data_IF_899335963575
#
_entry.id   IF_899335963575
#
_cell.length_a   1.000
_cell.length_b   1.000
_cell.length_c   1.000
_cell.angle_alpha   90.00
_cell.angle_beta   90.00
_cell.angle_gamma   90.00
#
_symmetry.space_group_name_H-M   'P 1'
#
loop_
_entity.id
_entity.type
_entity.pdbx_description
1 polymer ?
#
# COMPACT_ATOMS: atom_id res chain seq x y z
N UNK A 1 6.65 12.33 -1.04
CA UNK A 1 5.82 11.32 -0.37
C UNK A 1 6.13 10.27 -1.94
N UNK A 2 5.46 11.07 -3.34
CA UNK A 2 5.28 10.22 -4.75
C UNK A 2 6.75 9.60 -5.21
N UNK A 3 8.10 10.33 -5.14
CA UNK A 3 8.99 10.53 -5.22
C UNK A 3 9.76 8.54 -4.97
N UNK A 4 9.49 8.57 -3.24
CA UNK A 4 9.63 7.47 -2.95
C UNK A 4 8.71 6.44 -3.55
N UNK A 5 7.33 6.31 -3.77
CA UNK A 5 6.66 5.42 -4.10
C UNK A 5 6.73 4.54 -5.41
N UNK A 6 7.40 5.57 -6.71
CA UNK A 6 7.83 4.76 -7.32
C UNK A 6 8.61 3.86 -7.45
N UNK A 7 9.61 2.99 -6.23
CA UNK A 7 10.64 2.49 -5.58
C UNK A 7 9.40 1.41 -5.47
N UNK A 8 9.77 0.65 -6.34
CA UNK A 8 8.53 -1.10 -6.15
C UNK A 8 9.44 -1.66 -5.09
N UNK A 9 8.65 -1.28 -3.90
CA UNK A 9 9.54 -2.38 -2.78
C UNK A 9 8.65 -1.95 -1.36
N UNK A 10 7.73 -2.55 -1.22
CA UNK A 10 6.75 -2.65 -0.03
C UNK A 10 7.25 -2.16 1.51
N UNK A 11 8.67 -2.18 1.79
CA UNK A 11 9.20 -1.16 2.32
C UNK A 11 9.25 -0.47 2.81
N UNK A 12 9.23 0.42 1.72
CA UNK A 12 9.08 2.31 1.74
C UNK A 12 7.49 2.51 2.21
N UNK A 13 6.52 1.41 1.97
CA UNK A 13 5.21 1.60 2.63
C UNK A 13 4.96 1.72 3.99
N UNK A 14 5.62 0.66 4.99
CA UNK A 14 6.25 0.27 5.89
C UNK A 14 6.74 1.80 6.28
N UNK A 15 8.29 2.11 6.21
CA UNK A 15 8.86 2.85 6.38
C UNK A 15 7.94 4.25 6.58
N UNK A 16 7.23 4.57 5.45
CA UNK A 16 6.33 5.69 5.41
C UNK A 16 5.14 5.91 6.56
N UNK A 17 4.79 4.78 6.89
CA UNK A 17 3.74 4.46 8.68
C UNK A 17 4.35 4.54 9.28
N UNK A 18 5.71 3.94 9.12
CA UNK A 18 6.83 4.56 10.92
C UNK A 18 7.04 5.70 11.11
N UNK A 19 7.24 6.54 9.71
CA UNK A 19 7.95 8.14 9.98
C UNK A 19 6.41 8.88 10.11
N UNK A 20 5.30 8.35 9.67
CA UNK A 20 3.96 9.13 9.92
C UNK A 20 3.74 9.15 11.66
N UNK A 21 3.76 7.27 11.91
CA UNK A 21 3.63 7.00 13.58
C UNK A 21 4.36 8.16 14.36
N UNK A 22 5.83 8.39 13.55
CA UNK A 22 6.84 9.47 14.50
C UNK A 22 6.86 10.79 14.29
N UNK A 23 5.65 10.87 13.80
CA UNK A 23 4.92 12.64 13.22
C UNK A 23 6.04 13.15 12.66
N UNK A 24 6.89 12.69 11.74
CA UNK A 24 7.97 13.06 10.77
C UNK A 24 7.55 13.66 9.67
N UNK A 25 5.99 12.99 9.26
CA UNK A 25 5.31 13.32 7.89
C UNK A 25 3.82 13.33 7.82
N UNK A 26 3.42 14.51 7.14
CA UNK A 26 2.38 14.55 7.33
C UNK A 26 1.20 13.37 6.47
N UNK A 27 -0.08 13.46 6.44
CA UNK A 27 -1.13 12.16 6.25
C UNK A 27 -1.24 12.31 4.44
N UNK A 28 -0.76 13.52 4.04
CA UNK A 28 -0.86 13.95 2.52
C UNK A 28 0.57 13.55 1.71
N UNK A 29 1.49 13.19 2.74
CA UNK A 29 2.60 12.66 2.30
C UNK A 29 2.38 10.98 2.25
N UNK A 30 2.13 10.21 3.71
CA UNK A 30 1.81 9.07 3.61
C UNK A 30 0.98 8.84 2.91
N UNK A 31 -0.29 9.27 2.52
CA UNK A 31 -1.18 8.72 1.40
C UNK A 31 -0.88 8.98 0.22
N UNK A 32 0.34 9.91 -0.37
CA UNK A 32 1.24 10.19 -1.84
C UNK A 32 1.96 8.89 -1.44
N UNK A 33 2.70 8.16 -0.65
CA UNK A 33 3.10 7.37 -0.95
C UNK A 33 2.60 5.88 -0.87
N UNK A 34 1.71 5.25 -0.31
CA UNK A 34 0.69 4.79 -0.63
C UNK A 34 0.10 4.54 -2.56
N UNK A 35 -0.22 5.69 -2.74
CA UNK A 35 -1.12 5.73 -3.79
C UNK A 35 0.02 5.32 -4.98
N UNK A 36 1.33 6.37 -4.73
CA UNK A 36 2.96 5.89 -6.09
C UNK A 36 3.15 4.52 -6.04
N UNK A 37 2.81 3.66 -5.00
CA UNK A 37 3.60 2.30 -4.63
C UNK A 37 2.45 1.27 -5.42
N UNK A 38 3.57 0.13 -5.98
CA UNK A 38 3.00 -0.35 -7.23
C UNK A 38 4.14 -1.64 -7.49
N UNK A 39 4.06 -2.13 -6.03
CA UNK A 39 5.39 -2.80 -5.95
C UNK A 39 5.66 -4.39 -6.34
N UNK A 40 4.78 -5.25 -6.92
CA UNK A 40 4.66 -6.38 -7.72
C UNK A 40 4.01 -5.78 -8.90
N UNK A 41 3.46 -5.04 -9.44
CA UNK A 41 3.12 -4.78 -10.74
C UNK A 41 4.08 -4.56 -11.80
N UNK A 42 5.06 -3.30 -10.94
CA UNK A 42 5.82 -2.98 -11.84
C UNK A 42 7.33 -4.74 -12.56
N UNK A 43 7.56 -4.92 -11.78
CA UNK A 43 8.37 -6.41 -12.36
C UNK A 43 7.37 -7.53 -13.23
N UNK A 44 6.19 -7.74 -12.67
CA UNK A 44 5.42 -8.14 -13.76
C UNK A 44 4.99 -7.66 -14.85
N UNK A 45 4.73 -6.59 -15.19
CA UNK A 45 4.21 -6.22 -16.46
C UNK A 45 5.77 -5.76 -17.34
N UNK A 46 6.99 -5.83 -16.69
CA UNK A 46 8.33 -5.96 -17.04
C UNK A 46 8.61 -7.05 -17.71
N UNK A 47 8.07 -8.21 -17.30
CA UNK A 47 8.35 -9.18 -18.04
C UNK A 47 7.84 -9.78 -19.36
N UNK A 48 6.76 -8.48 -19.71
CA UNK A 48 5.96 -8.59 -21.44
C UNK A 48 6.49 -7.11 -21.97
N UNK A 49 7.15 -7.10 -22.87
CA UNK A 49 8.08 -5.81 -23.48
C UNK A 49 6.46 -5.52 -24.34
N UNK A 50 5.16 -5.90 -24.64
CA UNK A 50 4.06 -5.61 -25.36
C UNK A 50 3.69 -4.40 -24.48
N UNK A 51 3.68 -4.55 -23.10
CA UNK A 51 2.79 -4.18 -21.97
C UNK A 51 3.57 -2.58 -21.66
N UNK A 52 5.02 -2.69 -22.04
CA UNK A 52 5.93 -1.54 -21.54
C UNK A 52 5.22 0.08 -21.72
N UNK A 53 4.24 0.09 -22.81
CA UNK A 53 3.46 1.60 -22.82
C UNK A 53 2.62 1.68 -21.69
N UNK A 54 1.87 0.32 -21.22
CA UNK A 54 1.01 0.49 -20.69
C UNK A 54 1.22 0.72 -18.86
N UNK A 55 2.63 0.03 -18.78
CA UNK A 55 3.10 0.32 -17.84
C UNK A 55 4.08 1.86 -17.47
N UNK A 56 4.34 2.36 -18.26
CA UNK A 56 4.69 3.67 -18.27
C UNK A 56 3.46 4.24 -17.87
N UNK A 57 2.42 4.26 -18.72
CA UNK A 57 0.99 4.90 -18.09
C UNK A 57 0.76 5.18 -16.90
N UNK A 58 0.70 3.37 -16.30
CA UNK A 58 0.13 3.47 -14.65
C UNK A 58 1.28 4.00 -13.83
N UNK A 59 2.49 4.65 -14.46
CA UNK A 59 3.22 4.64 -13.43
C UNK A 59 2.94 6.85 -13.29
N UNK A 60 2.93 6.69 -14.56
CA UNK A 60 3.11 8.22 -14.66
C UNK A 60 1.54 8.61 -14.21
N UNK A 61 0.51 8.19 -14.39
CA UNK A 61 -1.07 8.37 -13.87
C UNK A 61 -1.08 8.00 -12.20
N UNK A 62 0.05 7.11 -11.25
CA UNK A 62 -0.20 7.13 -10.35
C UNK A 62 0.56 8.42 -9.36
N UNK A 63 1.66 8.33 -9.93
CA UNK A 63 2.72 9.93 -10.11
C UNK A 63 1.94 10.96 -9.36
N UNK A 64 1.02 11.35 -10.95
CA UNK A 64 0.11 12.22 -10.93
C UNK A 64 -1.13 12.57 -9.68
N UNK A 65 -1.57 11.16 -9.98
CA UNK A 65 -2.27 11.26 -8.62
C UNK A 65 -2.09 10.89 -6.96
N UNK A 66 -0.66 10.76 -6.66
CA UNK A 66 -0.27 10.57 -6.04
C UNK A 66 0.01 12.20 -5.49
N UNK A 67 0.48 12.90 -6.15
CA UNK A 67 1.10 14.31 -6.23
C UNK A 67 -0.44 15.21 -5.86
N UNK A 68 -1.73 14.95 -6.54
CA UNK A 68 -2.60 15.42 -6.11
C UNK A 68 -3.41 15.38 -5.35
N UNK A 69 -3.56 14.04 -4.65
CA UNK A 69 -4.11 13.67 -3.81
C UNK A 69 -3.49 14.08 -2.33
N UNK A 70 -2.18 13.78 -2.28
CA UNK A 70 -1.61 14.02 -1.55
C UNK A 70 -1.33 16.06 -0.61
N UNK A 71 -1.34 16.21 -1.77
CA UNK A 71 -1.62 17.78 -1.93
C UNK A 71 -2.74 18.75 -1.48
N UNK A 72 -3.85 17.80 -2.09
CA UNK A 72 -5.26 18.13 -1.27
C UNK A 72 -5.11 18.04 0.24
N UNK A 73 -5.22 16.55 0.45
CA UNK A 73 -4.90 15.51 1.97
C UNK A 73 -4.53 16.74 2.52
N UNK A 74 -2.71 17.40 2.27
CA UNK A 74 -2.50 18.54 3.58
C UNK A 74 -3.13 19.55 3.70
N UNK A 75 -3.72 20.23 2.14
CA UNK A 75 -4.94 21.48 2.66
C UNK A 75 -5.86 21.49 3.34
N UNK A 76 -6.69 20.36 2.92
CA UNK A 76 -8.24 19.88 3.47
C UNK A 76 -7.74 20.00 5.16
N UNK A 77 -6.86 18.81 5.11
CA UNK A 77 -6.75 17.86 6.85
C UNK A 77 -5.43 18.86 6.93
N UNK A 78 -5.41 20.10 7.61
CA UNK A 78 -4.31 20.86 8.29
C UNK A 78 -4.45 20.04 9.57
N UNK A 79 -3.41 19.10 9.35
CA UNK A 79 -3.03 18.54 10.78
C UNK A 79 -2.52 19.40 12.04
N UNK A 80 -2.96 20.14 13.06
CA UNK A 80 -2.26 20.85 13.69
C UNK A 80 -1.26 20.36 14.29
N UNK A 81 0.14 20.33 13.99
CA UNK A 81 1.07 20.02 14.58
C UNK A 81 1.24 20.23 16.08
N UNK A 82 0.09 20.05 16.62
CA UNK A 82 0.69 20.57 18.08
C UNK A 82 0.72 19.41 18.80
N UNK A 83 1.36 19.65 19.59
CA UNK A 83 2.13 18.77 20.73
C UNK A 83 2.52 17.30 20.22
N UNK A 84 4.02 17.37 19.87
CA UNK A 84 5.60 16.33 20.23
C UNK A 84 5.21 16.07 22.11
N UNK A 85 4.02 15.26 22.07
CA UNK A 85 4.13 14.52 23.44
C UNK A 85 5.56 13.76 23.47
N UNK A 86 6.28 14.49 24.40
CA UNK A 86 7.27 13.88 24.97
C UNK A 86 6.92 12.83 24.70
N UNK A 87 7.53 11.28 23.99
CA UNK A 87 7.56 10.09 24.42
C UNK A 87 8.58 10.24 25.18
N UNK A 88 7.80 9.71 26.40
CA UNK A 88 8.48 9.31 27.47
C UNK A 88 9.66 7.97 27.51
N UNK A 89 10.75 9.32 27.23
CA UNK A 89 12.25 8.34 27.13
C UNK A 89 12.09 7.44 28.44
N UNK A 90 11.30 6.26 28.38
CA UNK A 90 11.92 5.88 30.18
C UNK A 90 13.09 4.91 29.77
N UNK A 91 13.97 5.82 30.95
CA UNK A 91 15.33 5.48 31.32
C UNK A 91 15.89 4.58 31.26
N UNK A 92 16.93 4.27 30.28
CA UNK A 92 18.68 3.82 30.46
C UNK A 92 18.39 2.85 30.97
N UNK A 93 18.19 1.77 30.63
CA UNK A 93 18.98 0.48 30.71
C UNK A 93 19.90 0.43 29.20
N UNK A 94 21.34 0.36 29.90
CA UNK A 94 22.30 -0.41 28.70
C UNK A 94 21.90 -1.41 28.15
N UNK A 95 20.64 -1.80 27.10
CA UNK A 95 20.65 -2.45 25.96
C UNK A 95 20.89 -1.68 24.97
N UNK A 96 22.17 -2.05 24.31
CA UNK A 96 22.09 -1.54 22.81
C UNK A 96 21.50 -1.29 21.74
N UNK A 97 21.36 -0.01 21.82
CA UNK A 97 20.25 0.48 20.63
C UNK A 97 19.70 -0.86 19.36
N UNK A 98 21.09 -1.23 19.51
CA UNK A 98 20.87 -2.50 18.29
C UNK A 98 19.86 -3.35 18.53
N UNK A 99 19.93 -3.82 19.38
CA UNK A 99 18.89 -5.22 20.30
C UNK A 99 17.57 -4.71 20.60
N UNK A 100 17.42 -3.66 21.07
CA UNK A 100 16.02 -2.86 20.85
C UNK A 100 15.22 -3.10 19.55
N UNK A 101 16.20 -1.80 18.66
CA UNK A 101 15.81 -1.77 16.80
C UNK A 101 15.44 -3.15 16.38
N UNK A 102 16.10 -4.17 16.84
CA UNK A 102 16.39 -5.46 16.23
C UNK A 102 14.91 -6.47 16.52
N UNK A 103 14.66 -6.69 17.80
CA UNK A 103 13.45 -7.01 18.38
C UNK A 103 12.31 -6.36 17.95
N UNK A 104 12.28 -5.00 17.65
CA UNK A 104 11.28 -3.91 16.70
C UNK A 104 11.17 -4.90 16.11
N UNK A 105 12.09 -4.84 14.83
CA UNK A 105 12.07 -4.82 13.45
C UNK A 105 11.50 -6.71 13.52
N UNK A 106 11.63 -7.35 14.55
CA UNK A 106 11.67 -8.65 13.94
C UNK A 106 9.75 -8.71 14.93
N UNK A 107 9.72 -8.57 15.93
CA UNK A 107 7.90 -7.97 15.95
C UNK A 107 6.94 -7.65 14.66
N UNK A 108 7.50 -6.47 13.99
CA UNK A 108 6.59 -5.96 12.44
C UNK A 108 7.15 -7.17 11.88
N UNK A 109 8.11 -7.74 11.64
CA UNK A 109 8.40 -8.33 10.39
C UNK A 109 7.65 -10.13 10.57
N UNK A 110 7.09 -10.57 12.17
CA UNK A 110 6.74 -11.54 12.61
C UNK A 110 5.03 -11.41 12.37
N UNK A 111 4.71 -10.30 12.37
CA UNK A 111 3.07 -9.87 12.66
C UNK A 111 2.49 -9.61 10.55
N UNK A 112 3.31 -8.97 9.65
CA UNK A 112 3.27 -8.45 8.92
C UNK A 112 3.62 -10.32 7.95
N UNK A 113 4.41 -10.95 8.12
CA UNK A 113 4.29 -12.59 8.11
C UNK A 113 3.52 -13.42 8.29
N UNK A 114 2.67 -13.36 9.28
CA UNK A 114 1.66 -14.15 9.60
C UNK A 114 0.42 -13.86 9.00
N UNK A 115 -0.29 -11.98 9.07
CA UNK A 115 -0.94 -11.34 8.36
C UNK A 115 -1.07 -11.96 7.08
N UNK A 116 0.45 -11.76 6.04
CA UNK A 116 0.27 -11.79 4.66
C UNK A 116 -0.21 -13.90 4.66
N UNK A 117 0.39 -14.59 5.52
CA UNK A 117 0.53 -15.98 5.11
C UNK A 117 -1.47 -16.37 4.99
N UNK A 118 -2.00 -15.69 6.39
CA UNK A 118 -3.13 -15.91 6.34
C UNK A 118 -3.95 -15.14 4.64
N UNK A 119 -3.83 -14.26 4.88
CA UNK A 119 -4.49 -13.42 3.27
C UNK A 119 -4.10 -14.46 1.61
N UNK A 120 -2.71 -14.71 1.71
CA UNK A 120 -2.14 -15.27 0.82
C UNK A 120 -3.12 -17.07 0.76
N UNK A 121 -3.06 -17.70 1.83
CA UNK A 121 -4.18 -18.85 2.07
C UNK A 121 -5.57 -18.94 1.68
N UNK A 122 -6.10 -17.39 2.44
CA UNK A 122 -7.31 -16.94 1.68
C UNK A 122 -7.54 -16.92 0.52
N UNK A 123 -6.95 -16.08 -0.15
CA UNK A 123 -7.04 -15.80 -1.59
C UNK A 123 -6.72 -16.99 -2.58
N UNK A 124 -6.05 -17.82 -2.06
CA UNK A 124 -5.70 -19.38 -2.85
C UNK A 124 -6.92 -20.72 -2.93
N UNK A 125 -7.42 -19.89 -1.57
CA UNK A 125 -8.74 -21.01 -1.19
C UNK A 125 -10.09 -20.70 -1.73
N UNK A 126 -9.92 -19.56 -2.24
CA UNK A 126 -10.77 -18.62 -3.12
C UNK A 126 -10.82 -19.39 -4.61
N UNK A 127 -9.41 -19.40 -4.98
CA UNK A 127 -9.32 -19.69 -6.72
C UNK A 127 -9.10 -19.06 -6.89
N UNK A 128 -8.15 -18.53 -8.01
CA UNK A 128 -8.16 -17.43 -9.11
C UNK A 128 -9.55 -17.50 -10.14
N UNK A 129 -9.71 -18.84 -10.34
CA UNK A 129 -10.64 -19.09 -11.35
C UNK A 129 -11.91 -18.44 -10.99
N UNK A 130 -12.96 -18.22 -9.83
CA UNK A 130 -13.41 -17.74 -9.04
C UNK A 130 -13.49 -15.93 -9.17
N UNK A 131 -12.09 -15.84 -8.92
CA UNK A 131 -12.04 -14.20 -8.89
C UNK A 131 -12.03 -13.50 -10.41
N UNK A 132 -11.63 -14.53 -11.31
CA UNK A 132 -11.67 -14.35 -12.84
C UNK A 132 -12.94 -14.17 -12.84
N UNK A 133 -13.67 -15.00 -12.66
CA UNK A 133 -15.32 -14.66 -13.01
C UNK A 133 -15.95 -13.46 -12.14
N UNK A 134 -15.59 -12.99 -11.15
CA UNK A 134 -16.26 -12.14 -10.56
C UNK A 134 -15.66 -10.62 -10.84
N UNK A 135 -14.62 -10.82 -11.44
CA UNK A 135 -14.13 -9.43 -12.48
C UNK A 135 -14.33 -9.93 -13.58
N UNK A 136 -14.23 -10.53 -14.29
CA UNK A 136 -14.55 -10.81 -15.58
C UNK A 136 -15.58 -10.13 -16.64
N UNK A 137 -16.94 -9.69 -15.86
CA UNK A 137 -18.11 -9.14 -16.06
C UNK A 137 -17.42 -7.44 -16.51
N UNK A 138 -17.48 -7.73 -17.95
CA UNK A 138 -17.21 -6.19 -18.99
C UNK A 138 -18.13 -5.24 -18.64
N UNK A 139 -18.68 -4.71 -17.24
CA UNK A 139 -19.28 -4.27 -16.60
C UNK A 139 -18.49 -2.85 -16.35
N UNK A 140 -19.58 -1.78 -16.44
CA UNK A 140 -18.77 -0.47 -15.78
C UNK A 140 -18.63 -0.58 -13.97
N UNK A 141 -18.74 -1.66 -13.63
CA UNK A 141 -18.76 -2.24 -12.33
C UNK A 141 -16.94 -2.84 -12.01
N UNK A 142 -16.68 -2.78 -12.64
CA UNK A 142 -15.00 -3.79 -12.94
C UNK A 142 -14.65 -3.18 -12.34
N UNK A 143 -14.23 -1.80 -12.40
CA UNK A 143 -13.18 -0.96 -11.71
C UNK A 143 -13.57 -0.36 -10.05
N UNK A 144 -14.78 -0.65 -9.80
CA UNK A 144 -14.88 -0.98 -8.32
C UNK A 144 -14.72 -2.04 -7.57
N UNK A 145 -15.43 -3.35 -8.43
CA UNK A 145 -14.85 -4.61 -8.00
C UNK A 145 -13.14 -4.77 -7.58
N UNK A 146 -12.37 -4.31 -8.83
CA UNK A 146 -11.28 -4.41 -8.69
C UNK A 146 -10.65 -3.21 -7.62
N UNK A 147 -11.16 -2.20 -7.12
CA UNK A 147 -10.81 -1.32 -6.24
C UNK A 147 -11.06 -2.28 -5.03
N UNK A 148 -12.21 -2.45 -4.44
CA UNK A 148 -12.45 -3.21 -3.57
C UNK A 148 -11.68 -4.30 -3.48
N UNK A 149 -11.29 -4.86 -4.07
CA UNK A 149 -10.25 -6.18 -4.23
C UNK A 149 -8.69 -6.21 -3.81
N UNK A 150 -8.52 -4.39 -4.27
CA UNK A 150 -7.46 -3.62 -4.19
C UNK A 150 -7.14 -3.26 -2.54
N UNK A 151 -8.38 -2.97 -1.81
CA UNK A 151 -8.11 -3.15 -0.45
C UNK A 151 -7.60 -4.15 0.25
N UNK A 152 -7.33 -5.14 -0.04
CA UNK A 152 -6.77 -6.04 0.68
C UNK A 152 -5.47 -6.36 0.97
N UNK A 153 -4.71 -6.00 1.98
CA UNK A 153 -3.49 -5.35 2.05
C UNK A 153 -2.21 -6.32 2.08
N UNK A 154 -2.59 -7.28 0.61
CA UNK A 154 -1.60 -8.42 0.35
C UNK A 154 -1.01 -8.04 -1.10
N UNK A 155 0.12 -8.39 -1.45
CA UNK A 155 0.91 -8.24 -2.40
C UNK A 155 0.36 -9.27 -3.71
N UNK A 156 -0.29 -10.43 -2.65
CA UNK A 156 -0.90 -11.14 -4.02
C UNK A 156 -2.00 -10.32 -4.76
N UNK A 157 -2.92 -9.67 -4.07
CA UNK A 157 -4.23 -8.67 -4.72
C UNK A 157 -3.36 -7.71 -5.87
N UNK A 158 -2.33 -7.19 -5.91
CA UNK A 158 -1.51 -6.75 -7.20
C UNK A 158 -1.41 -7.53 -7.86
N UNK A 159 -0.51 -8.79 -7.63
CA UNK A 159 0.00 -9.78 -8.54
C UNK A 159 -1.40 -10.35 -9.21
N UNK A 160 -2.34 -10.83 -8.91
CA UNK A 160 -3.43 -11.14 -9.35
C UNK A 160 -4.16 -10.47 -10.26
N UNK A 161 -4.27 -9.25 -9.51
CA UNK A 161 -4.73 -7.96 -10.87
C UNK A 161 -3.49 -7.83 -12.00
N UNK A 162 -3.01 -7.47 -11.55
CA UNK A 162 -1.57 -7.95 -12.91
C UNK A 162 -2.09 -8.76 -13.85
N UNK A 163 -1.78 -9.80 -13.31
CA UNK A 163 -1.96 -11.02 -14.38
C UNK A 163 -3.25 -11.51 -14.85
N UNK A 164 -4.26 -10.98 -14.39
CA UNK A 164 -5.54 -10.77 -14.95
C UNK A 164 -6.00 -9.55 -16.08
N UNK A 165 -4.99 -8.48 -16.19
CA UNK A 165 -4.79 -7.57 -17.33
C UNK A 165 -3.78 -7.94 -18.16
N UNK A 166 -2.99 -8.49 -17.82
CA UNK A 166 -1.92 -9.10 -18.63
C UNK A 166 -2.73 -10.11 -19.92
N UNK A 167 -3.62 -11.06 -19.40
CA UNK A 167 -4.52 -12.30 -19.55
C UNK A 167 -6.04 -11.48 -20.22
N UNK A 168 -5.57 -10.00 -20.58
CA UNK A 168 -6.86 -8.82 -21.67
C UNK A 168 -8.45 -9.32 -20.84
N UNK A 169 -8.48 -10.14 -19.46
CA UNK A 169 -9.23 -10.37 -18.44
C UNK A 169 -10.01 -8.90 -17.51
N UNK A 170 -8.82 -7.84 -17.66
CA UNK A 170 -9.37 -6.98 -16.80
C UNK A 170 -9.23 -5.78 -17.60
N UNK A 171 -9.62 -4.51 -17.72
CA UNK A 171 -9.57 -3.23 -18.34
C UNK A 171 -8.26 -2.47 -17.79
N UNK A 172 -7.89 -1.86 -18.01
CA UNK A 172 -6.75 -0.58 -17.75
C UNK A 172 -7.04 -0.18 -16.83
N UNK A 173 -8.19 0.61 -16.72
CA UNK A 173 -8.94 1.26 -15.49
C UNK A 173 -9.13 0.50 -14.24
N UNK A 174 -9.81 -0.63 -14.63
CA UNK A 174 -10.15 -1.53 -13.33
C UNK A 174 -8.27 -2.03 -12.97
N UNK A 175 -7.67 -1.97 -14.05
CA UNK A 175 -6.05 -2.72 -13.10
C UNK A 175 -5.53 -1.12 -12.28
N UNK A 176 -5.52 -0.34 -13.06
CA UNK A 176 -5.10 1.00 -12.53
C UNK A 176 -6.17 1.73 -10.96
N UNK A 177 -7.61 1.86 -10.57
CA UNK A 177 -8.04 1.38 -9.90
C UNK A 177 -7.47 0.59 -8.47
N UNK A 178 -7.76 -1.03 -8.35
CA UNK A 178 -7.14 -1.74 -7.99
C UNK A 178 -5.64 -1.41 -7.25
N UNK A 179 -4.79 -0.90 -8.26
CA UNK A 179 -3.40 -0.61 -7.74
C UNK A 179 -3.95 0.92 -6.85
N UNK A 180 -4.24 1.42 -7.27
CA UNK A 180 -4.10 3.14 -6.47
C UNK A 180 -5.03 2.57 -5.12
N UNK A 181 -5.95 1.04 -4.59
CA UNK A 181 -6.59 1.31 -3.99
C UNK A 181 -5.77 0.25 -2.81
N UNK A 182 -4.67 0.21 -3.53
CA UNK A 182 -3.70 -1.49 -2.50
C UNK A 182 -2.58 -0.65 -1.59
N UNK A 183 -2.44 0.00 -0.51
CA UNK A 183 -1.75 0.25 0.14
C UNK A 183 -0.68 -0.42 0.66
N UNK A 184 -1.01 -1.73 0.66
CA UNK A 184 -0.16 -2.62 0.70
C UNK A 184 0.56 -3.06 2.17
N UNK A 185 1.56 -3.45 2.34
CA UNK A 185 1.95 -3.87 4.18
C UNK A 185 1.67 -2.43 5.18
N UNK A 186 1.95 -1.25 4.10
CA UNK A 186 2.38 0.00 5.50
C UNK A 186 0.96 0.70 6.08
N UNK A 187 -0.58 -0.38 5.49
CA UNK A 187 -1.59 0.01 6.10
C UNK A 187 -1.78 -0.89 7.41
N UNK A 188 -1.12 -1.88 7.49
CA UNK A 188 -1.07 -2.93 8.62
C UNK A 188 -0.14 -2.75 9.86
N UNK A 189 1.00 -1.23 9.22
CA UNK A 189 1.56 -1.29 9.96
C UNK A 189 1.39 -0.12 11.00
N UNK A 190 0.12 0.51 10.59
CA UNK A 190 -0.44 1.69 11.23
C UNK A 190 -1.40 0.85 12.32
N UNK A 191 -1.92 -0.58 11.65
CA UNK A 191 -3.18 -0.84 12.80
C UNK A 191 -2.45 -1.66 13.80
N UNK A 192 -1.09 -2.37 13.41
CA UNK A 192 -0.18 -2.97 15.00
C UNK A 192 -0.02 -1.65 15.94
N UNK A 193 0.21 -0.38 15.11
CA UNK A 193 0.97 0.49 16.25
C UNK A 193 -0.31 1.43 16.73
N UNK A 194 -1.70 0.64 16.98
CA UNK A 194 -2.82 1.48 17.37
C UNK A 194 -3.35 2.85 17.04
N UNK A 195 -2.76 3.07 16.06
CA UNK A 195 -3.08 4.53 15.72
C UNK A 195 -4.87 4.90 15.31
N UNK A 196 -5.00 5.73 15.80
CA UNK A 196 -6.29 5.96 15.78
C UNK A 196 -6.98 5.69 14.95
N UNK A 197 -8.69 4.93 15.52
CA UNK A 197 -9.17 4.49 14.15
C UNK A 197 -9.66 5.06 12.93
N UNK A 198 -10.24 6.59 13.46
CA UNK A 198 -10.45 7.72 13.07
C UNK A 198 -9.53 8.67 11.91
N UNK A 199 -7.99 8.17 12.15
CA UNK A 199 -6.73 8.56 11.61
C UNK A 199 -6.99 7.80 10.06
N UNK A 200 -7.30 6.07 10.42
CA UNK A 200 -7.15 4.91 9.70
C UNK A 200 -8.34 5.07 8.45
N UNK A 201 -9.84 5.72 9.11
CA UNK A 201 -10.28 5.58 8.05
C UNK A 201 -10.46 7.13 7.25
N UNK A 202 -9.40 7.83 7.75
CA UNK A 202 -9.40 9.01 6.40
C UNK A 202 -7.90 8.86 5.34
N UNK A 203 -7.41 7.49 5.47
CA UNK A 203 -6.61 7.12 4.64
C UNK A 203 -7.02 6.43 3.89
#
# INVERSE_FOLDING_TARGET
GALLGIIPQCGFGVLASLLFIEKRITLGTLISVFIATSDEAIPILLTSPELYSSLLEIIIFKFILAILIGYLVDVFIKENHLTSQKDTHDHCHNHSLFIEAFLRTIKIYAFIFVVNFILSAAIEMIGTDQLSYILLDNSLLQPVVSAIFGFIPNCAASVILTQLYMNQALSFASLLAGLITNAGLGILVLLQNKVNTATILKI
#
